data_IF_302420760960
#
_entry.id   IF_302420760960
#
_cell.length_a   1.000
_cell.length_b   1.000
_cell.length_c   1.000
_cell.angle_alpha   90.00
_cell.angle_beta   90.00
_cell.angle_gamma   90.00
#
_symmetry.space_group_name_H-M   'P 1'
#
loop_
_entity.id
_entity.type
_entity.pdbx_description
1 polymer ?
#
# COMPACT_ATOMS: atom_id res chain seq x y z
N UNK A 1 -24.28 -12.46 29.16
CA UNK A 1 -25.22 -11.47 28.17
C UNK A 1 -26.33 -12.04 28.59
N UNK A 2 -27.75 -11.06 28.91
CA UNK A 2 -29.29 -12.08 29.45
C UNK A 2 -29.82 -12.20 28.10
N UNK A 3 -30.39 -13.85 28.60
CA UNK A 3 -31.05 -14.24 27.18
C UNK A 3 -32.28 -12.98 26.68
N UNK A 4 -33.03 -12.57 27.90
CA UNK A 4 -34.03 -11.25 27.28
C UNK A 4 -33.48 -10.10 26.41
N UNK A 5 -31.75 -9.99 26.36
CA UNK A 5 -31.13 -9.06 25.76
C UNK A 5 -31.08 -9.53 23.84
N UNK A 6 -30.81 -11.27 24.11
CA UNK A 6 -30.77 -12.12 22.89
C UNK A 6 -32.14 -12.44 22.54
N UNK A 7 -33.39 -12.82 23.18
CA UNK A 7 -34.73 -12.36 22.43
C UNK A 7 -34.98 -11.31 21.96
N UNK A 8 -34.62 -9.81 22.41
CA UNK A 8 -35.56 -8.42 21.92
C UNK A 8 -34.42 -8.63 20.78
N UNK A 9 -32.94 -8.75 20.38
CA UNK A 9 -32.32 -8.79 18.84
C UNK A 9 -32.83 -9.26 18.24
N UNK A 10 -33.42 -10.74 18.47
CA UNK A 10 -34.02 -11.40 18.01
C UNK A 10 -35.43 -11.35 17.33
N UNK A 11 -36.47 -10.85 18.45
CA UNK A 11 -37.57 -9.91 18.38
C UNK A 11 -37.41 -8.66 17.19
N UNK A 12 -36.43 -7.56 17.29
CA UNK A 12 -36.07 -6.27 16.21
C UNK A 12 -35.52 -7.07 14.88
N UNK A 13 -35.77 -8.21 15.00
CA UNK A 13 -35.30 -9.36 13.53
C UNK A 13 -36.46 -10.08 12.91
N UNK A 14 -37.34 -9.93 13.68
CA UNK A 14 -38.73 -10.93 13.60
C UNK A 14 -39.51 -9.41 12.79
N UNK A 15 -39.87 -8.40 12.90
CA UNK A 15 -40.14 -6.69 13.27
C UNK A 15 -40.06 -6.51 11.48
N UNK A 16 -41.38 -7.10 10.82
CA UNK A 16 -42.02 -6.05 9.76
C UNK A 16 -43.09 -6.75 8.86
N UNK A 17 -43.61 -7.50 10.16
CA UNK A 17 -45.29 -7.85 9.98
C UNK A 17 -45.82 -7.14 11.21
N UNK A 18 -46.85 -6.41 10.90
CA UNK A 18 -47.77 -5.78 11.55
C UNK A 18 -48.66 -6.73 12.00
N UNK A 19 -48.25 -7.35 12.98
CA UNK A 19 -48.58 -8.97 14.25
C UNK A 19 -49.54 -7.90 14.99
N UNK A 20 -49.89 -7.10 15.67
CA UNK A 20 -50.56 -6.79 16.50
C UNK A 20 -52.23 -6.12 15.52
N UNK A 21 -52.01 -5.53 14.55
CA UNK A 21 -52.97 -5.24 13.46
C UNK A 21 -53.18 -6.40 12.87
N UNK A 22 -52.77 -7.42 12.53
CA UNK A 22 -52.96 -8.91 12.07
C UNK A 22 -54.31 -9.39 13.06
N UNK A 23 -53.49 -9.48 14.31
CA UNK A 23 -54.04 -9.74 15.52
C UNK A 23 -55.41 -9.52 15.86
N UNK A 24 -55.41 -8.29 16.07
CA UNK A 24 -56.61 -7.03 16.10
C UNK A 24 -57.95 -7.54 15.03
N UNK A 25 -57.30 -7.74 13.81
CA UNK A 25 -58.78 -7.89 12.96
C UNK A 25 -58.97 -8.83 12.77
N UNK A 26 -58.14 -9.69 13.19
CA UNK A 26 -58.34 -11.39 13.55
C UNK A 26 -59.30 -11.63 14.50
N UNK A 27 -59.43 -11.29 15.68
CA UNK A 27 -59.82 -11.42 17.37
C UNK A 27 -61.55 -10.87 16.42
N UNK A 28 -61.07 -9.11 15.99
CA UNK A 28 -62.75 -9.07 15.54
C UNK A 28 -62.95 -10.07 14.84
N UNK A 29 -62.66 -10.35 14.22
CA UNK A 29 -63.31 -11.29 12.93
C UNK A 29 -63.98 -12.66 13.55
N UNK A 30 -62.93 -13.19 14.04
CA UNK A 30 -63.70 -14.35 15.51
C UNK A 30 -64.77 -13.93 16.40
N UNK A 31 -65.05 -12.83 17.17
CA UNK A 31 -66.19 -12.28 17.59
C UNK A 31 -67.43 -12.21 16.85
N UNK A 32 -66.99 -11.79 15.29
CA UNK A 32 -68.56 -11.83 14.54
C UNK A 32 -68.72 -13.02 14.39
N UNK A 33 -67.75 -14.04 14.00
CA UNK A 33 -68.08 -15.53 13.70
C UNK A 33 -68.66 -16.33 15.42
N UNK A 34 -68.54 -15.66 16.46
CA UNK A 34 -69.24 -16.07 17.51
C UNK A 34 -70.37 -15.40 17.75
N UNK A 35 -70.70 -14.87 17.16
CA UNK A 35 -71.94 -13.93 17.33
C UNK A 35 -72.91 -14.37 16.30
N UNK A 36 -72.04 -14.69 15.27
CA UNK A 36 -73.04 -14.99 14.46
C UNK A 36 -73.84 -17.00 14.86
N UNK A 37 -72.68 -17.58 15.31
CA UNK A 37 -72.84 -19.07 15.63
C UNK A 37 -73.61 -19.00 17.27
N UNK A 38 -73.91 -17.99 17.91
CA UNK A 38 -74.56 -18.10 18.98
C UNK A 38 -76.36 -17.63 18.77
N UNK A 39 -76.36 -16.97 17.25
CA UNK A 39 -77.87 -17.00 16.79
C UNK A 39 -78.05 -15.11 17.17
N UNK A 40 -76.99 -14.53 17.77
CA UNK A 40 -77.30 -13.03 17.97
C UNK A 40 -76.97 -12.33 16.38
N UNK A 41 -77.31 -12.29 15.61
CA UNK A 41 -76.64 -11.64 14.42
C UNK A 41 -77.42 -9.90 14.34
N UNK A 42 -78.60 -9.73 14.97
CA UNK A 42 -78.97 -8.33 15.14
C UNK A 42 -77.81 -7.48 15.71
N UNK A 43 -77.18 -7.80 16.71
CA UNK A 43 -76.33 -7.22 17.07
C UNK A 43 -74.67 -6.85 16.20
N UNK A 44 -74.83 -7.52 15.43
CA UNK A 44 -73.94 -7.08 13.65
C UNK A 44 -74.35 -6.05 13.10
N UNK A 45 -74.02 -4.90 12.78
CA UNK A 45 -74.32 -3.63 12.15
C UNK A 45 -73.07 -4.09 10.85
N UNK A 46 -73.37 -4.10 9.45
CA UNK A 46 -73.57 -4.31 8.56
C UNK A 46 -71.98 -3.15 7.73
N UNK A 47 -72.13 -2.06 8.73
CA UNK A 47 -70.99 -0.79 8.38
C UNK A 47 -69.92 -1.41 9.02
N UNK A 48 -69.79 -2.53 10.28
CA UNK A 48 -68.60 -2.65 11.20
C UNK A 48 -68.23 -4.16 10.24
N UNK A 49 -68.80 -4.97 9.41
CA UNK A 49 -68.21 -6.26 8.80
C UNK A 49 -68.39 -4.88 7.56
N UNK A 50 -68.22 -4.07 6.84
CA UNK A 50 -67.69 -3.25 5.73
C UNK A 50 -66.39 -2.54 6.01
N UNK A 51 -65.99 -2.06 7.06
CA UNK A 51 -65.02 -1.48 7.79
C UNK A 51 -63.77 -2.47 7.78
N UNK A 52 -64.44 -3.77 8.31
CA UNK A 52 -63.07 -4.75 8.83
C UNK A 52 -62.65 -5.37 7.41
N UNK A 53 -63.25 -5.62 6.23
CA UNK A 53 -63.21 -6.08 5.30
C UNK A 53 -62.33 -4.62 4.13
N UNK A 54 -62.55 -3.50 4.43
CA UNK A 54 -61.41 -2.47 4.05
C UNK A 54 -59.97 -2.52 4.59
N UNK A 55 -60.69 -3.10 6.24
CA UNK A 55 -59.23 -2.88 7.08
C UNK A 55 -58.16 -3.77 6.28
N UNK A 56 -58.87 -5.24 6.15
CA UNK A 56 -58.05 -6.26 5.78
C UNK A 56 -57.69 -5.77 4.40
N UNK A 57 -58.33 -5.22 3.46
CA UNK A 57 -57.65 -5.42 2.23
C UNK A 57 -56.52 -4.17 2.48
N UNK A 58 -56.56 -3.09 3.26
CA UNK A 58 -55.37 -2.21 3.85
C UNK A 58 -54.43 -2.84 3.79
N UNK A 59 -54.41 -3.36 5.24
CA UNK A 59 -53.45 -4.21 5.77
C UNK A 59 -52.72 -5.36 4.90
N UNK A 60 -53.61 -6.08 3.74
CA UNK A 60 -53.08 -6.64 2.97
C UNK A 60 -52.16 -6.49 1.96
N UNK A 61 -52.41 -5.27 1.67
CA UNK A 61 -51.96 -4.12 0.51
C UNK A 61 -50.27 -3.23 1.06
N UNK A 62 -50.74 -3.12 2.52
CA UNK A 62 -49.35 -2.19 3.30
C UNK A 62 -48.25 -3.59 3.52
N UNK A 63 -48.86 -4.58 3.69
CA UNK A 63 -47.85 -5.89 3.75
C UNK A 63 -47.39 -6.05 2.74
N UNK A 64 -47.58 -6.54 1.46
CA UNK A 64 -47.04 -6.26 0.61
C UNK A 64 -46.25 -5.09 -0.29
N UNK A 65 -46.46 -4.27 0.50
CA UNK A 65 -45.82 -2.79 -0.27
C UNK A 65 -44.56 -3.06 1.13
N UNK A 66 -44.68 -3.08 1.93
CA UNK A 66 -43.57 -2.96 2.77
C UNK A 66 -42.65 -4.07 2.30
N UNK A 67 -42.76 -5.67 1.74
CA UNK A 67 -42.33 -6.97 1.77
C UNK A 67 -41.39 -6.06 0.20
N UNK A 68 -42.04 -5.60 -0.86
CA UNK A 68 -41.74 -5.01 -1.52
C UNK A 68 -40.06 -4.43 -1.69
N UNK A 69 -40.59 -2.95 -0.81
CA UNK A 69 -39.39 -2.22 -0.37
C UNK A 69 -38.55 -3.25 0.11
N UNK A 70 -38.54 -3.82 1.24
CA UNK A 70 -37.46 -4.63 1.81
C UNK A 70 -36.76 -5.35 0.80
N UNK A 71 -37.48 -5.91 -0.04
CA UNK A 71 -36.67 -6.95 -1.54
C UNK A 71 -35.71 -5.89 -2.01
N UNK A 72 -36.41 -4.83 -2.04
CA UNK A 72 -35.89 -4.04 -3.33
C UNK A 72 -34.45 -3.48 -2.55
N UNK A 73 -34.80 -2.59 -1.24
CA UNK A 73 -33.68 -2.40 -0.23
C UNK A 73 -32.48 -3.23 0.29
N UNK A 74 -32.50 -4.62 0.21
CA UNK A 74 -31.88 -5.82 0.25
C UNK A 74 -31.30 -6.04 -1.06
N UNK A 75 -32.16 -6.35 -2.22
CA UNK A 75 -31.30 -6.54 -3.48
C UNK A 75 -30.54 -5.20 -3.68
N UNK A 76 -30.65 -3.96 -3.41
CA UNK A 76 -29.58 -2.78 -3.41
C UNK A 76 -28.59 -2.45 -2.53
N UNK A 77 -28.68 -2.73 -1.38
CA UNK A 77 -27.80 -3.54 -0.36
C UNK A 77 -26.79 -4.14 -0.94
N UNK A 78 -27.20 -5.38 -1.05
CA UNK A 78 -26.30 -6.64 -1.57
C UNK A 78 -25.58 -5.94 -2.75
N UNK A 79 -26.44 -5.49 -3.81
CA UNK A 79 -24.93 -5.27 -5.01
C UNK A 79 -24.64 -3.97 -4.88
N UNK A 80 -24.76 -2.86 -3.51
CA UNK A 80 -23.84 -2.24 -3.58
C UNK A 80 -22.50 -2.90 -2.61
N UNK A 81 -22.77 -3.37 -1.81
CA UNK A 81 -21.86 -4.35 -0.72
C UNK A 81 -21.21 -5.03 -2.40
N UNK A 82 -21.50 -5.89 -2.79
CA UNK A 82 -20.82 -6.98 -4.13
C UNK A 82 -19.81 -5.61 -4.86
N UNK A 83 -20.48 -4.75 -5.03
CA UNK A 83 -20.04 -3.63 -5.90
C UNK A 83 -18.43 -2.96 -5.36
N UNK A 84 -18.91 -2.80 -3.93
CA UNK A 84 -17.85 -2.23 -3.17
C UNK A 84 -16.87 -3.27 -2.54
N UNK A 85 -16.90 -4.04 -2.21
CA UNK A 85 -16.22 -5.37 -2.16
C UNK A 85 -15.55 -5.41 -3.19
N UNK A 86 -15.73 -5.69 -4.41
CA UNK A 86 -14.82 -6.00 -6.32
C UNK A 86 -13.79 -4.27 -6.23
N UNK A 87 -14.65 -3.81 -5.81
CA UNK A 87 -13.59 -2.40 -6.26
C UNK A 87 -12.23 -2.63 -5.39
N UNK A 88 -12.58 -2.57 -3.94
CA UNK A 88 -11.87 -2.58 -2.93
C UNK A 88 -10.58 -3.79 -3.39
N UNK A 89 -10.98 -5.13 -3.78
CA UNK A 89 -10.14 -5.95 -3.89
C UNK A 89 -8.91 -5.61 -4.78
N UNK A 90 -9.81 -5.05 -6.57
CA UNK A 90 -9.07 -4.57 -7.10
C UNK A 90 -8.02 -3.44 -6.85
N UNK A 91 -8.54 -2.14 -6.15
CA UNK A 91 -7.59 -0.97 -5.86
C UNK A 91 -6.35 -1.68 -4.53
N UNK A 92 -6.52 -2.51 -3.81
CA UNK A 92 -5.84 -3.30 -2.90
C UNK A 92 -4.97 -3.93 -3.85
N UNK A 93 -5.22 -4.68 -4.29
CA UNK A 93 -4.23 -5.56 -5.50
C UNK A 93 -3.00 -4.94 -6.32
N UNK A 94 -3.78 -3.51 -7.13
CA UNK A 94 -2.96 -2.96 -7.92
C UNK A 94 -1.87 -1.84 -7.04
N UNK A 95 -2.45 -1.44 -5.78
CA UNK A 95 -1.53 -0.64 -5.09
C UNK A 95 -0.43 -1.90 -4.13
N UNK A 96 -0.68 -3.01 -3.89
CA UNK A 96 0.51 -4.12 -3.92
C UNK A 96 1.10 -4.22 -4.77
N UNK A 97 1.09 -4.07 -6.38
CA UNK A 97 1.65 -4.32 -7.40
C UNK A 97 2.61 -3.68 -8.02
N UNK A 98 2.03 -1.89 -7.50
CA UNK A 98 2.47 -0.54 -7.81
C UNK A 98 3.94 -1.04 -6.50
N UNK A 99 3.52 -0.95 -5.21
CA UNK A 99 4.94 -1.14 -4.09
C UNK A 99 5.20 -2.37 -4.54
N UNK A 100 5.48 -3.14 -4.98
CA UNK A 100 6.19 -4.25 -5.65
C UNK A 100 7.22 -3.88 -6.40
N UNK A 101 7.17 -3.12 -7.47
CA UNK A 101 7.29 -2.49 -9.01
C UNK A 101 8.96 -1.48 -8.18
N UNK A 102 7.87 -0.51 -7.19
CA UNK A 102 8.78 0.88 -6.75
C UNK A 102 10.20 0.41 -6.00
N UNK A 103 9.97 -1.17 -4.88
CA UNK A 103 11.00 -1.99 -4.46
C UNK A 103 11.91 -2.66 -5.40
N UNK A 104 11.03 -3.03 -6.17
CA UNK A 104 12.14 -4.06 -7.08
C UNK A 104 12.93 -2.79 -7.95
N UNK A 105 12.48 -1.45 -8.87
CA UNK A 105 13.41 -0.33 -8.80
C UNK A 105 14.26 0.35 -8.05
N UNK A 106 13.89 0.48 -6.66
CA UNK A 106 14.92 0.77 -5.55
C UNK A 106 16.10 0.22 -5.55
N UNK A 107 15.95 -1.70 -5.56
CA UNK A 107 17.01 -2.44 -5.34
C UNK A 107 17.70 -2.38 -6.28
N UNK A 108 17.23 -2.34 -7.68
CA UNK A 108 17.97 -1.72 -8.85
C UNK A 108 19.15 -0.36 -8.40
N UNK A 109 18.70 -0.09 -8.33
CA UNK A 109 18.90 1.96 -8.10
C UNK A 109 20.41 1.79 -6.92
N UNK A 110 20.17 0.47 -5.67
CA UNK A 110 21.10 0.50 -4.61
C UNK A 110 22.05 -0.58 -5.18
N UNK A 111 22.28 -1.30 -6.33
CA UNK A 111 23.33 -2.43 -6.82
C UNK A 111 23.46 -1.68 -7.86
N UNK A 112 23.34 -0.45 -8.32
CA UNK A 112 24.04 0.21 -9.42
C UNK A 112 24.75 1.18 -8.02
N UNK A 113 24.60 2.21 -7.40
CA UNK A 113 25.08 2.43 -6.63
C UNK A 113 26.44 1.86 -5.80
N UNK A 114 25.81 0.48 -5.17
CA UNK A 114 27.21 -0.64 -4.91
C UNK A 114 27.65 -0.66 -5.65
N UNK A 115 27.55 -0.96 -6.65
CA UNK A 115 28.72 -1.19 -7.86
C UNK A 115 29.98 -0.09 -8.21
N UNK A 116 29.05 1.34 -7.68
CA UNK A 116 29.88 2.27 -7.99
C UNK A 116 31.21 2.90 -7.21
N UNK A 117 30.40 2.58 -5.97
CA UNK A 117 31.35 2.99 -4.50
C UNK A 117 32.29 1.49 -4.81
N UNK A 118 31.93 0.24 -5.81
CA UNK A 118 32.91 -0.65 -5.13
C UNK A 118 34.55 -0.28 -6.67
N UNK A 119 33.90 0.46 -7.53
CA UNK A 119 34.62 0.89 -8.31
C UNK A 119 35.66 2.43 -8.02
N UNK A 120 35.08 3.42 -7.25
CA UNK A 120 35.50 4.24 -6.66
C UNK A 120 36.85 3.89 -5.42
N UNK A 121 36.05 2.85 -4.82
CA UNK A 121 37.06 1.61 -3.66
C UNK A 121 38.57 1.52 -4.53
N UNK A 122 38.10 0.45 -5.88
CA UNK A 122 39.19 0.31 -6.68
C UNK A 122 40.35 1.46 -7.30
N UNK A 123 39.39 2.41 -7.89
CA UNK A 123 40.51 3.48 -8.18
C UNK A 123 41.21 3.77 -7.04
N UNK A 124 40.74 4.31 -5.79
CA UNK A 124 41.16 4.41 -4.58
C UNK A 124 42.58 4.03 -4.15
N UNK A 125 42.61 2.56 -4.32
CA UNK A 125 43.56 1.62 -4.34
C UNK A 125 44.60 1.55 -5.05
N UNK A 126 44.40 2.09 -6.29
CA UNK A 126 45.11 1.94 -7.66
C UNK A 126 46.34 3.47 -7.15
N UNK A 127 45.02 4.30 -6.62
CA UNK A 127 45.97 5.87 -6.53
C UNK A 127 46.84 5.86 -5.34
N UNK A 128 46.42 5.05 -4.43
CA UNK A 128 47.24 5.24 -3.02
C UNK A 128 48.24 3.55 -3.72
N UNK A 129 48.32 2.85 -4.21
CA UNK A 129 49.58 2.18 -4.55
C UNK A 129 50.28 2.85 -5.47
N UNK A 130 50.03 3.71 -6.14
CA UNK A 130 51.04 4.91 -7.31
C UNK A 130 51.45 5.31 -6.14
N UNK A 131 50.71 6.10 -5.15
CA UNK A 131 51.25 7.20 -4.39
C UNK A 131 52.42 6.50 -3.58
N UNK A 132 52.18 4.64 -3.23
CA UNK A 132 53.10 4.45 -2.50
C UNK A 132 54.42 3.86 -3.25
N UNK A 133 54.10 3.99 -4.77
CA UNK A 133 55.33 3.43 -5.53
C UNK A 133 56.55 4.78 -5.75
N UNK A 134 55.25 6.12 -6.44
CA UNK A 134 55.62 6.73 -6.60
C UNK A 134 56.63 8.02 -5.43
N UNK A 135 57.93 8.08 -5.08
CA UNK A 135 58.24 9.26 -4.49
C UNK A 135 58.65 10.75 -4.98
N UNK A 136 58.16 10.63 -6.00
CA UNK A 136 57.76 12.24 -6.89
C UNK A 136 56.77 11.78 -7.78
N UNK A 137 55.79 12.34 -7.98
CA UNK A 137 54.80 11.79 -9.89
C UNK A 137 55.59 13.59 -10.50
N UNK A 138 55.75 13.48 -11.70
CA UNK A 138 55.82 14.34 -13.08
C UNK A 138 54.55 14.77 -13.50
N UNK A 139 54.54 15.82 -13.63
CA UNK A 139 52.78 16.14 -14.85
C UNK A 139 53.35 17.73 -15.31
N UNK A 140 52.90 17.60 -17.00
CA UNK A 140 53.40 19.07 -17.20
C UNK A 140 52.32 19.97 -16.93
N UNK A 141 52.45 21.22 -17.23
CA UNK A 141 51.28 22.38 -17.10
C UNK A 141 49.96 21.39 -18.45
N UNK A 142 50.47 21.47 -19.41
CA UNK A 142 49.59 21.06 -20.08
C UNK A 142 48.58 20.08 -19.72
N UNK A 143 49.24 18.50 -19.51
CA UNK A 143 48.29 17.57 -18.77
C UNK A 143 47.66 17.94 -17.87
N UNK A 144 48.21 18.74 -16.93
CA UNK A 144 47.34 19.22 -15.74
C UNK A 144 46.26 20.19 -15.90
N UNK A 145 46.07 20.79 -16.87
CA UNK A 145 45.31 22.16 -17.36
C UNK A 145 44.14 21.15 -17.87
N UNK A 146 44.13 19.64 -19.03
CA UNK A 146 43.72 19.07 -18.98
C UNK A 146 42.73 17.70 -18.23
N UNK A 147 43.82 17.64 -17.11
CA UNK A 147 42.94 16.51 -15.77
C UNK A 147 41.79 17.51 -15.22
N UNK A 148 42.08 19.10 -15.12
CA UNK A 148 41.19 19.68 -13.85
C UNK A 148 40.50 20.66 -14.80
N UNK A 149 39.09 20.67 -15.21
CA UNK A 149 38.73 21.68 -15.96
C UNK A 149 38.58 23.32 -15.63
N UNK A 150 38.59 24.06 -16.37
CA UNK A 150 38.55 25.93 -15.78
C UNK A 150 37.87 26.38 -14.78
N UNK A 151 37.04 25.62 -13.49
CA UNK A 151 36.52 25.39 -12.71
C UNK A 151 36.90 25.42 -11.54
N UNK A 152 38.17 25.05 -11.53
CA UNK A 152 39.63 24.71 -10.61
C UNK A 152 40.81 25.46 -10.24
N UNK A 153 40.81 26.36 -9.41
CA UNK A 153 42.17 27.02 -9.46
C UNK A 153 43.22 26.28 -9.20
N UNK A 154 43.99 25.99 -10.24
CA UNK A 154 44.91 24.99 -10.40
C UNK A 154 46.20 25.48 -9.75
N UNK A 155 46.39 26.93 -9.87
CA UNK A 155 46.97 27.49 -9.23
C UNK A 155 47.97 27.18 -7.64
N UNK A 156 46.67 26.89 -6.91
CA UNK A 156 47.21 26.18 -5.46
C UNK A 156 47.92 25.06 -5.55
N UNK A 157 47.03 24.29 -6.44
CA UNK A 157 47.96 23.22 -6.58
C UNK A 157 49.69 22.64 -7.10
N UNK A 158 49.72 23.94 -7.95
CA UNK A 158 50.71 23.78 -8.92
C UNK A 158 52.16 24.86 -7.78
N UNK A 159 51.18 25.87 -6.95
CA UNK A 159 52.60 26.13 -5.96
C UNK A 159 52.92 24.61 -4.89
N UNK A 160 52.18 23.99 -4.84
CA UNK A 160 52.84 22.75 -3.87
C UNK A 160 53.50 22.12 -4.91
N UNK A 161 53.88 22.34 -5.77
CA UNK A 161 54.82 21.51 -6.97
C UNK A 161 56.09 21.95 -6.86
N UNK A 162 57.20 21.79 -7.12
CA UNK A 162 59.16 21.89 -7.73
C UNK A 162 58.80 22.26 -8.71
N UNK A 163 59.28 22.84 -9.80
CA UNK A 163 59.24 23.21 -11.01
C UNK A 163 60.82 22.66 -11.63
N UNK A 164 60.72 21.56 -12.32
CA UNK A 164 62.39 20.79 -12.65
C UNK A 164 62.69 21.35 -13.80
N UNK A 165 61.55 21.48 -14.91
CA UNK A 165 62.34 22.20 -15.96
C UNK A 165 61.08 23.38 -16.37
N UNK A 166 62.36 24.46 -16.31
CA UNK A 166 61.69 25.76 -16.99
C UNK A 166 62.25 25.89 -18.40
N UNK A 167 61.72 25.79 -19.32
CA UNK A 167 62.03 26.49 -20.67
C UNK A 167 61.35 28.04 -21.19
N UNK A 168 62.22 28.32 -20.77
CA UNK A 168 61.49 29.74 -21.45
C UNK A 168 61.11 30.33 -22.38
N UNK A 169 61.03 28.99 -23.57
CA UNK A 169 60.71 29.36 -24.99
C UNK A 169 59.27 28.63 -24.96
N UNK A 170 58.82 27.77 -24.01
CA UNK A 170 57.41 27.51 -24.60
C UNK A 170 56.83 27.11 -22.55
N UNK A 171 55.66 27.85 -22.79
CA UNK A 171 54.92 27.73 -21.08
C UNK A 171 53.91 26.30 -20.98
N UNK A 172 53.87 25.81 -21.56
CA UNK A 172 53.35 24.70 -21.79
C UNK A 172 53.98 23.00 -21.50
N UNK A 173 55.29 23.33 -21.63
CA UNK A 173 56.39 22.13 -21.38
C UNK A 173 56.53 22.81 -20.27
N UNK A 174 56.27 23.32 -19.13
CA UNK A 174 56.61 23.56 -17.85
C UNK A 174 56.60 22.29 -16.83
N UNK A 175 57.33 21.28 -16.86
CA UNK A 175 57.30 20.07 -15.73
C UNK A 175 57.35 20.37 -14.50
N UNK A 176 56.77 20.20 -13.37
CA UNK A 176 56.28 19.68 -11.76
C UNK A 176 56.48 18.80 -11.08
N UNK A 177 57.37 18.79 -10.07
CA UNK A 177 57.34 17.80 -9.30
C UNK A 177 56.53 17.92 -8.25
N UNK A 178 56.08 16.96 -7.89
CA UNK A 178 55.29 16.75 -6.69
C UNK A 178 56.20 15.46 -5.52
N UNK A 179 56.31 15.52 -4.16
CA UNK A 179 57.31 15.06 -3.80
C UNK A 179 56.60 14.43 -2.98
N UNK A 180 56.25 13.08 -3.07
CA UNK A 180 54.80 12.62 -1.94
C UNK A 180 54.68 12.34 -0.58
N UNK A 181 56.62 12.21 -0.45
CA UNK A 181 56.86 11.85 0.50
C UNK A 181 56.79 13.13 1.98
N UNK A 182 56.67 14.03 1.61
CA UNK A 182 56.42 15.29 2.67
C UNK A 182 54.61 15.50 3.11
N UNK A 183 53.86 15.16 1.86
CA UNK A 183 52.36 15.17 2.45
C UNK A 183 51.63 14.23 3.25
N UNK A 184 52.19 14.27 4.67
CA UNK A 184 51.44 13.30 5.44
C UNK A 184 50.06 13.41 5.14
N UNK A 185 49.24 14.83 4.53
CA UNK A 185 47.62 14.72 4.32
C UNK A 185 47.27 14.35 3.27
N UNK A 186 47.94 14.17 2.50
CA UNK A 186 47.61 12.79 1.56
C UNK A 186 47.07 11.37 1.19
N UNK A 187 48.26 10.59 2.19
CA UNK A 187 47.81 9.42 2.58
C UNK A 187 47.08 9.66 3.54
N UNK A 188 46.79 10.64 4.55
CA UNK A 188 45.75 10.17 5.75
C UNK A 188 44.37 10.73 5.02
N UNK A 189 44.21 11.79 3.60
CA UNK A 189 42.86 11.66 3.38
C UNK A 189 42.48 10.84 1.95
N UNK A 190 43.37 9.79 1.77
CA UNK A 190 42.75 8.17 1.21
C UNK A 190 42.73 7.48 2.08
N UNK A 191 43.39 7.21 3.33
CA UNK A 191 43.30 6.08 4.24
C UNK A 191 41.37 7.05 4.72
N UNK A 192 41.34 8.30 5.24
CA UNK A 192 39.64 8.46 5.67
C UNK A 192 38.89 8.20 4.76
N UNK A 193 39.02 8.46 3.01
CA UNK A 193 37.96 8.30 1.94
C UNK A 193 37.89 6.77 2.09
N UNK A 194 39.06 5.91 2.40
CA UNK A 194 38.70 4.42 2.70
C UNK A 194 37.63 4.15 3.73
N UNK A 195 38.05 4.39 4.52
CA UNK A 195 36.95 4.22 5.93
C UNK A 195 35.42 4.98 5.67
N UNK A 196 35.05 6.15 4.88
CA UNK A 196 33.82 6.38 4.51
C UNK A 196 33.54 5.70 3.42
N UNK A 197 34.21 5.31 2.25
CA UNK A 197 33.76 4.36 1.64
C UNK A 197 33.24 3.23 1.90
N UNK A 198 33.81 2.59 2.81
CA UNK A 198 33.79 1.57 3.82
C UNK A 198 31.86 0.98 4.41
N UNK A 199 31.93 2.37 5.34
CA UNK A 199 30.79 2.42 5.66
C UNK A 199 29.58 3.01 4.85
N UNK A 200 30.22 3.66 3.54
CA UNK A 200 29.16 4.06 2.73
C UNK A 200 28.53 2.41 2.33
N UNK A 201 29.56 1.76 2.24
CA UNK A 201 28.91 0.22 1.41
C UNK A 201 27.95 -0.72 2.90
N UNK A 202 28.71 -0.53 4.00
CA UNK A 202 27.76 -0.78 5.10
C UNK A 202 26.50 -0.45 5.20
N UNK A 203 26.47 0.75 4.73
CA UNK A 203 25.04 1.11 4.81
C UNK A 203 23.86 0.58 4.07
N UNK A 204 24.27 1.20 2.79
CA UNK A 204 24.13 0.13 1.25
C UNK A 204 23.43 -1.16 1.46
N UNK A 205 24.53 -1.67 1.79
CA UNK A 205 23.89 -3.49 2.65
C UNK A 205 22.88 -3.53 3.19
N UNK A 206 23.01 -2.68 4.32
CA UNK A 206 21.99 -2.51 5.60
C UNK A 206 20.76 -2.30 5.32
N UNK A 207 20.72 -0.93 4.08
CA UNK A 207 19.60 -0.76 3.41
C UNK A 207 18.54 -1.95 1.94
N UNK A 208 19.72 -2.24 1.30
CA UNK A 208 19.69 -3.94 0.44
C UNK A 208 18.64 -4.74 1.29
N UNK A 209 19.09 -5.03 2.31
CA UNK A 209 18.76 -6.15 3.02
C UNK A 209 17.55 -5.78 3.95
N UNK A 210 17.17 -4.55 4.53
CA UNK A 210 16.09 -3.53 4.69
C UNK A 210 14.45 -3.99 3.58
N UNK A 211 15.03 -3.43 2.48
CA UNK A 211 14.36 -3.45 1.18
C UNK A 211 14.15 -4.68 0.59
N UNK A 212 14.98 -5.88 0.99
CA UNK A 212 14.48 -7.07 0.41
C UNK A 212 13.46 -8.10 1.48
N UNK A 213 13.82 -7.69 2.77
CA UNK A 213 12.65 -7.87 3.98
C UNK A 213 11.34 -7.79 3.88
N UNK A 214 11.27 -6.11 3.35
CA UNK A 214 9.92 -5.57 2.92
C UNK A 214 9.87 -5.91 1.74
N UNK A 215 10.38 -6.18 1.03
CA UNK A 215 9.51 -6.93 -0.33
C UNK A 215 9.55 -8.10 -0.32
N UNK A 216 10.11 -9.08 0.92
CA UNK A 216 9.18 -10.57 0.93
C UNK A 216 7.61 -10.32 2.04
N UNK A 217 8.10 -9.23 2.87
CA UNK A 217 6.43 -8.70 3.43
C UNK A 217 5.62 -8.52 2.70
N UNK A 218 5.52 -7.83 1.76
CA UNK A 218 4.92 -7.28 0.44
C UNK A 218 4.46 -7.90 -0.44
N UNK A 219 4.86 -9.54 -0.57
CA UNK A 219 4.55 -10.81 -1.28
C UNK A 219 3.82 -11.59 -0.42
N UNK A 220 4.38 -11.96 0.84
CA UNK A 220 3.70 -12.37 1.96
C UNK A 220 2.29 -12.16 1.86
N UNK A 221 2.36 -10.51 2.01
CA UNK A 221 0.81 -9.83 2.38
C UNK A 221 -0.35 -10.28 0.73
N UNK A 222 0.79 -9.99 -0.05
CA UNK A 222 0.33 -10.31 -1.42
C UNK A 222 -1.01 -11.58 -1.76
N UNK A 223 -0.07 -12.45 -1.05
CA UNK A 223 -0.09 -14.16 -1.27
C UNK A 223 -1.44 -13.89 -0.22
N UNK A 224 -1.38 -14.18 1.12
CA UNK A 224 -2.60 -13.76 1.94
C UNK A 224 -3.56 -13.27 1.43
N UNK A 225 -3.44 -12.22 0.69
CA UNK A 225 -4.70 -10.86 0.80
C UNK A 225 -5.19 -12.17 -0.77
N UNK A 226 -4.83 -11.61 -1.59
CA UNK A 226 -5.33 -13.22 -2.82
C UNK A 226 -5.98 -14.69 -2.21
N UNK A 227 -5.11 -15.27 -1.01
CA UNK A 227 -5.82 -16.31 -0.54
C UNK A 227 -6.94 -15.69 0.21
N UNK A 228 -7.18 -14.58 0.42
CA UNK A 228 -8.74 -14.29 1.66
C UNK A 228 -10.04 -13.85 0.74
N UNK A 229 -9.09 -13.00 -0.50
CA UNK A 229 -10.35 -12.91 -1.24
C UNK A 229 -10.66 -14.02 -2.45
N UNK A 230 -10.10 -15.32 -2.56
CA UNK A 230 -10.31 -16.69 -2.76
C UNK A 230 -11.53 -17.54 -2.05
N UNK A 231 -11.11 -17.20 -0.55
CA UNK A 231 -12.25 -18.05 -0.15
C UNK A 231 -13.74 -16.81 0.38
N UNK A 232 -13.32 -15.70 0.06
CA UNK A 232 -14.26 -15.05 0.08
C UNK A 232 -15.68 -15.28 -1.25
N UNK A 233 -14.40 -15.18 -2.43
CA UNK A 233 -15.49 -15.86 -3.79
C UNK A 233 -16.09 -16.99 -3.51
N UNK A 234 -15.22 -17.62 -2.94
CA UNK A 234 -15.91 -18.95 -2.82
C UNK A 234 -17.16 -19.13 -1.95
N UNK A 235 -17.13 -18.62 -1.02
CA UNK A 235 -18.32 -18.52 0.46
C UNK A 235 -19.47 -17.60 -0.24
N UNK A 236 -19.08 -16.57 -1.26
CA UNK A 236 -20.34 -16.11 -1.62
C UNK A 236 -20.80 -17.05 -2.79
N UNK A 237 -20.57 -17.45 -3.51
CA UNK A 237 -20.88 -18.76 -4.38
C UNK A 237 -21.59 -19.93 -3.79
N UNK A 238 -21.40 -20.03 -2.30
CA UNK A 238 -22.19 -21.31 -1.38
C UNK A 238 -23.57 -20.57 -0.87
N UNK A 239 -23.75 -19.33 -0.58
CA UNK A 239 -24.53 -18.67 -0.55
C UNK A 239 -25.48 -18.49 -1.21
N UNK A 240 -24.98 -17.97 -3.04
CA UNK A 240 -25.77 -17.78 -3.94
C UNK A 240 -26.58 -19.14 -4.21
N UNK A 241 -25.98 -20.12 -4.16
CA UNK A 241 -26.70 -21.67 -4.51
C UNK A 241 -27.34 -22.15 -3.64
N UNK A 242 -27.51 -21.87 -2.25
CA UNK A 242 -28.29 -21.77 -1.45
C UNK A 242 -29.77 -21.44 -1.32
N UNK A 243 -29.65 -20.00 -1.88
CA UNK A 243 -30.69 -19.22 -2.46
C UNK A 243 -31.86 -19.64 -3.45
N UNK A 244 -31.28 -20.42 -3.82
CA UNK A 244 -31.86 -20.86 -5.16
C UNK A 244 -32.13 -22.38 -5.08
N UNK A 245 -31.98 -23.17 -4.10
CA UNK A 245 -32.71 -23.94 -3.71
C UNK A 245 -33.66 -24.04 -2.49
#
# INVERSE_FOLDING_TARGET
MNEQQQAIRKRRKVLDLDLDSYVNVKSRLLQFLLLARQGNIKQIKSDDLGKIADDIDFFFFKTRLNLNLDALTYRRVTSEFENFDTDLSKRLVSLIDIQISVQTELKQKISRASEFLGKRKELNDVVVRVLKQSNSFRISKRDFDQLFDDDIDVSVILSSGKVVNNNSNDSDAIEYVFDVKSSKSLSSSCDKLTSLLEDKIKQYNKLRDSVSSKQQAWVNISSKVKEAFKVLDEGTKDLVKSSKA
#
